data_IF_021215691942
#
_entry.id   IF_021215691942
#
_cell.length_a   1.000
_cell.length_b   1.000
_cell.length_c   1.000
_cell.angle_alpha   90.00
_cell.angle_beta   90.00
_cell.angle_gamma   90.00
#
_symmetry.space_group_name_H-M   'P 1'
#
loop_
_entity.id
_entity.type
_entity.pdbx_description
1 polymer ?
#
# COMPACT_ATOMS: atom_id res chain seq x y z
N UNK A 1 28.07 10.67 9.46
CA UNK A 1 27.07 11.36 10.57
C UNK A 1 25.81 11.70 10.25
N UNK A 2 24.60 11.14 11.27
CA UNK A 2 23.34 11.58 11.32
C UNK A 2 23.16 12.21 12.51
N UNK A 3 22.31 13.72 12.13
CA UNK A 3 21.99 14.83 12.51
C UNK A 3 20.25 14.03 13.22
N UNK A 4 20.31 13.29 14.56
CA UNK A 4 19.51 13.57 15.55
C UNK A 4 19.44 15.01 16.07
N UNK A 5 18.01 15.27 15.31
CA UNK A 5 18.08 16.52 15.20
C UNK A 5 17.02 16.35 16.99
N UNK A 6 17.68 16.42 18.15
CA UNK A 6 17.03 16.47 19.90
C UNK A 6 15.84 17.63 19.53
N UNK A 7 14.23 17.77 19.43
CA UNK A 7 13.58 18.34 19.99
C UNK A 7 13.79 18.74 20.91
N UNK A 8 13.84 20.58 21.24
CA UNK A 8 13.83 21.07 22.54
C UNK A 8 12.31 21.46 23.07
N UNK A 9 12.16 21.53 23.86
CA UNK A 9 11.05 21.50 24.76
C UNK A 9 9.89 22.77 24.63
N UNK A 10 9.08 22.32 23.76
CA UNK A 10 7.92 23.06 23.11
C UNK A 10 6.96 21.91 22.76
N UNK A 11 5.56 22.16 23.02
CA UNK A 11 4.04 21.46 23.11
C UNK A 11 4.77 20.88 21.37
N UNK A 12 4.83 19.72 21.46
CA UNK A 12 4.68 19.23 20.33
C UNK A 12 3.49 19.75 19.79
N UNK A 13 3.27 20.33 18.24
CA UNK A 13 1.84 20.87 17.67
C UNK A 13 1.18 19.23 17.42
N UNK A 14 -0.46 19.53 17.72
CA UNK A 14 -0.88 17.80 17.63
C UNK A 14 -0.62 17.28 16.73
N UNK A 15 -0.18 16.54 15.70
CA UNK A 15 -0.44 15.14 14.79
C UNK A 15 -1.71 15.80 14.21
N UNK A 16 -1.64 16.14 12.86
CA UNK A 16 -2.58 16.38 11.62
C UNK A 16 -3.48 14.75 11.43
N UNK A 17 -4.70 15.16 11.32
CA UNK A 17 -6.11 13.83 11.33
C UNK A 17 -6.33 13.76 10.10
N UNK A 18 -6.66 12.36 9.64
CA UNK A 18 -6.99 12.06 8.21
C UNK A 18 -7.88 12.90 7.75
N UNK A 19 -9.07 13.20 8.60
CA UNK A 19 -10.23 14.38 8.19
C UNK A 19 -9.34 15.62 7.44
N UNK A 20 -8.57 16.19 8.30
CA UNK A 20 -7.98 17.29 7.81
C UNK A 20 -7.51 17.31 6.23
N UNK A 21 -6.47 16.00 6.38
CA UNK A 21 -5.87 16.19 4.91
C UNK A 21 -6.96 15.70 3.79
N UNK A 22 -8.11 14.77 4.04
CA UNK A 22 -9.08 14.74 3.34
C UNK A 22 -9.48 15.90 3.00
N UNK A 23 -9.92 16.75 3.62
CA UNK A 23 -10.28 18.56 3.04
C UNK A 23 -9.86 19.19 2.34
N UNK A 24 -8.24 18.83 2.36
CA UNK A 24 -7.76 19.62 1.98
C UNK A 24 -7.31 18.87 0.35
N UNK A 25 -7.27 17.66 0.43
CA UNK A 25 -7.30 17.12 -0.61
C UNK A 25 -8.80 16.99 -2.00
N UNK A 26 -9.62 16.91 -0.93
CA UNK A 26 -11.25 17.81 -1.82
C UNK A 26 -11.01 19.06 -2.64
N UNK A 27 -10.46 19.86 -1.55
CA UNK A 27 -10.12 21.08 -2.26
C UNK A 27 -9.32 21.32 -3.23
N UNK A 28 -8.33 20.49 -3.85
CA UNK A 28 -7.23 20.45 -4.80
C UNK A 28 -5.76 21.10 -3.82
N UNK A 29 -6.27 21.31 -2.51
CA UNK A 29 -4.54 22.08 -1.93
C UNK A 29 -3.11 20.73 -2.10
N UNK A 30 -2.36 19.86 -2.99
CA UNK A 30 -1.91 18.93 -3.15
C UNK A 30 -0.80 19.45 -2.18
N UNK A 31 0.01 20.79 -2.20
CA UNK A 31 0.92 21.72 -2.27
C UNK A 31 0.82 21.09 -0.27
N UNK A 32 0.02 21.50 0.34
CA UNK A 32 -0.52 21.64 1.62
C UNK A 32 0.08 20.50 1.77
N UNK A 33 -0.84 19.56 1.56
CA UNK A 33 -1.36 18.31 2.10
C UNK A 33 0.61 17.50 1.93
N UNK A 34 1.40 18.03 0.80
CA UNK A 34 2.92 17.36 1.10
C UNK A 34 3.11 17.76 2.32
N UNK A 35 3.34 19.38 2.39
CA UNK A 35 4.03 19.65 3.40
C UNK A 35 3.97 18.74 4.91
N UNK A 36 2.43 18.73 5.25
CA UNK A 36 1.75 18.10 6.36
C UNK A 36 2.17 16.66 5.96
N UNK A 37 2.55 15.83 4.94
CA UNK A 37 2.79 14.62 5.15
C UNK A 37 4.52 14.41 5.50
N UNK A 38 5.35 15.58 5.09
CA UNK A 38 6.56 15.77 5.58
C UNK A 38 7.33 15.84 6.90
N UNK A 39 6.19 17.08 7.44
CA UNK A 39 6.22 17.36 8.45
C UNK A 39 5.51 16.54 10.08
N UNK A 40 5.11 16.21 9.53
CA UNK A 40 3.94 14.89 10.41
C UNK A 40 4.45 13.46 10.76
N UNK A 41 5.20 13.51 11.86
CA UNK A 41 5.74 12.12 11.80
C UNK A 41 4.79 11.23 12.40
N UNK A 42 3.52 10.43 11.70
CA UNK A 42 2.77 10.00 12.92
C UNK A 42 3.35 8.19 13.49
N UNK A 43 3.21 8.11 14.40
CA UNK A 43 3.44 6.75 15.29
C UNK A 43 3.50 5.82 14.23
N UNK A 44 4.62 4.54 14.26
CA UNK A 44 4.17 3.45 13.26
C UNK A 44 2.72 3.14 13.27
N UNK A 45 2.14 2.51 15.13
CA UNK A 45 1.17 1.57 15.55
C UNK A 45 -0.27 2.82 14.90
N UNK A 46 -0.11 3.80 14.77
CA UNK A 46 -1.21 4.82 14.10
C UNK A 46 -1.97 4.65 13.61
N UNK A 47 -3.55 4.67 13.29
CA UNK A 47 -4.45 3.95 12.65
C UNK A 47 -4.73 4.91 11.06
N UNK A 48 -3.70 5.91 11.54
CA UNK A 48 -4.27 6.85 10.42
C UNK A 48 -3.65 6.13 9.08
N UNK A 49 -3.07 5.32 8.50
CA UNK A 49 -2.51 5.04 7.51
C UNK A 49 -3.56 4.07 7.05
N UNK A 50 -4.33 3.50 7.40
CA UNK A 50 -5.50 2.30 6.92
C UNK A 50 -6.80 3.19 6.38
N UNK A 51 -6.69 4.19 6.26
CA UNK A 51 -7.51 5.45 5.63
C UNK A 51 -6.67 6.63 4.88
N UNK A 52 -5.74 6.99 5.06
CA UNK A 52 -4.28 8.02 4.49
C UNK A 52 -4.39 7.33 3.39
N UNK A 53 -3.59 5.94 3.28
CA UNK A 53 -2.82 5.50 2.12
C UNK A 53 -3.86 5.13 1.07
N UNK A 54 -4.86 4.35 1.11
CA UNK A 54 -5.82 4.43 -0.07
C UNK A 54 -5.92 5.77 -0.29
N UNK A 55 -6.52 6.57 0.31
CA UNK A 55 -6.79 7.56 -0.27
C UNK A 55 -5.76 8.38 -1.29
N UNK A 56 -4.47 8.42 -0.73
CA UNK A 56 -3.83 8.67 -1.38
C UNK A 56 -2.92 8.08 -2.99
N UNK A 57 -3.10 6.59 -2.79
CA UNK A 57 -3.04 5.81 -4.01
C UNK A 57 -4.07 6.09 -4.89
N UNK A 58 -5.10 6.84 -4.85
CA UNK A 58 -6.60 6.67 -5.40
C UNK A 58 -6.28 7.78 -6.28
N UNK A 59 -6.09 8.63 -5.78
CA UNK A 59 -5.67 9.80 -6.49
C UNK A 59 -5.00 10.04 -8.07
N UNK A 60 -4.16 9.46 -8.19
CA UNK A 60 -3.71 9.09 -9.03
C UNK A 60 -4.18 8.20 -9.84
N UNK A 61 -5.33 7.13 -9.64
CA UNK A 61 -6.17 6.73 -10.62
C UNK A 61 -6.73 7.83 -12.11
N UNK A 62 -6.06 6.94 -13.48
CA UNK A 62 -5.93 7.90 -14.40
C UNK A 62 -7.84 6.88 -15.38
N UNK A 63 -7.98 5.56 -14.91
CA UNK A 63 -8.85 4.44 -14.81
C UNK A 63 -10.01 5.12 -13.92
N UNK A 64 -11.56 4.75 -13.81
CA UNK A 64 -12.58 5.46 -13.25
C UNK A 64 -12.72 4.03 -12.17
N UNK A 65 -12.72 4.22 -11.03
CA UNK A 65 -12.73 3.66 -9.78
C UNK A 65 -13.41 2.35 -10.08
N UNK A 66 -12.66 1.42 -9.96
CA UNK A 66 -12.86 -0.13 -9.86
C UNK A 66 -14.24 -0.18 -9.14
N UNK A 67 -14.99 -0.77 -9.87
CA UNK A 67 -16.43 -1.63 -9.12
C UNK A 67 -16.02 -2.28 -8.00
N UNK A 68 -16.62 -2.39 -7.02
CA UNK A 68 -16.51 -2.90 -5.97
C UNK A 68 -16.90 -4.49 -6.65
N UNK A 69 -15.76 -5.24 -5.95
CA UNK A 69 -15.63 -6.97 -6.66
C UNK A 69 -15.02 -6.70 -7.98
N UNK A 70 -14.45 -6.13 -8.31
CA UNK A 70 -13.65 -6.34 -9.66
C UNK A 70 -11.84 -7.15 -9.24
N UNK A 71 -11.64 -6.93 -8.07
CA UNK A 71 -10.67 -7.50 -7.30
C UNK A 71 -10.56 -8.69 -7.72
N UNK A 72 -11.83 -9.42 -6.47
CA UNK A 72 -12.45 -10.60 -6.80
C UNK A 72 -13.01 -11.54 -7.83
N UNK A 73 -13.08 -10.91 -8.40
CA UNK A 73 -12.97 -11.52 -10.32
C UNK A 73 -12.02 -11.56 -10.51
N UNK A 74 -11.04 -10.99 -10.91
CA UNK A 74 -9.53 -11.40 -11.12
C UNK A 74 -9.15 -12.17 -10.58
N UNK A 75 -9.15 -12.28 -9.03
CA UNK A 75 -9.00 -13.79 -7.93
C UNK A 75 -9.62 -15.01 -8.83
N UNK A 76 -10.89 -15.09 -8.73
CA UNK A 76 -11.21 -15.88 -9.67
C UNK A 76 -10.96 -16.41 -11.04
N UNK A 77 -10.79 -15.85 -11.82
CA UNK A 77 -10.25 -16.27 -13.13
C UNK A 77 -8.84 -16.60 -13.16
N UNK A 78 -7.96 -15.60 -11.92
CA UNK A 78 -6.69 -16.38 -12.22
C UNK A 78 -6.41 -18.00 -11.91
N UNK A 79 -7.15 -17.90 -10.14
CA UNK A 79 -7.51 -19.09 -9.39
C UNK A 79 -8.39 -20.66 -9.08
N UNK A 80 -9.29 -20.02 -9.62
CA UNK A 80 -10.82 -20.76 -9.57
C UNK A 80 -10.95 -20.94 -8.50
N UNK A 81 -10.47 -19.89 -7.31
CA UNK A 81 -11.50 -19.88 -5.98
C UNK A 81 -10.77 -18.53 -5.70
N UNK A 82 -11.31 -18.20 -3.91
CA UNK A 82 -11.07 -16.77 -3.26
C UNK A 82 -10.64 -17.26 -2.43
N UNK A 83 -10.38 -18.82 -2.22
CA UNK A 83 -9.63 -19.16 -0.89
C UNK A 83 -8.40 -19.26 -0.89
N UNK A 84 -7.44 -18.92 0.05
CA UNK A 84 -5.91 -18.58 -0.10
C UNK A 84 -5.51 -20.22 0.18
N UNK A 85 -4.18 -20.22 -0.66
CA UNK A 85 -3.43 -21.77 -1.42
C UNK A 85 -2.77 -21.50 0.23
N UNK A 86 -2.59 -22.99 1.16
CA UNK A 86 -1.51 -23.04 1.96
C UNK A 86 -0.02 -23.68 0.84
N UNK A 87 -0.43 -23.99 -0.11
CA UNK A 87 1.07 -23.99 -0.44
C UNK A 87 1.27 -22.75 -1.48
N UNK A 88 3.05 -22.63 -1.65
CA UNK A 88 3.67 -21.65 -2.15
C UNK A 88 3.03 -21.38 -3.40
N UNK A 89 2.40 -20.27 -4.22
CA UNK A 89 2.70 -19.94 -5.38
C UNK A 89 3.48 -19.59 -6.11
N UNK A 90 3.20 -19.74 -7.56
CA UNK A 90 4.71 -19.28 -8.28
C UNK A 90 4.65 -17.68 -8.47
N UNK A 91 5.46 -16.97 -8.96
CA UNK A 91 5.15 -15.67 -8.51
C UNK A 91 5.69 -15.03 -10.46
N UNK A 92 5.29 -14.22 -10.75
CA UNK A 92 5.07 -14.15 -12.25
C UNK A 92 6.61 -13.89 -11.99
N UNK A 93 7.09 -13.79 -13.26
CA UNK A 93 8.64 -13.45 -13.84
C UNK A 93 9.35 -11.75 -13.88
N UNK A 94 8.39 -11.08 -13.78
CA UNK A 94 8.66 -9.87 -13.38
C UNK A 94 9.27 -9.17 -12.33
N UNK A 95 8.76 -10.07 -10.88
CA UNK A 95 9.36 -9.96 -9.49
C UNK A 95 10.96 -10.11 -9.67
N UNK A 96 11.57 -9.60 -8.84
CA UNK A 96 12.86 -10.65 -8.35
C UNK A 96 12.90 -11.51 -7.09
N UNK A 97 13.09 -12.56 -7.13
CA UNK A 97 13.11 -13.53 -6.46
C UNK A 97 13.91 -13.29 -5.08
N UNK A 98 15.23 -12.61 -5.78
CA UNK A 98 15.64 -12.30 -4.40
C UNK A 98 15.68 -11.42 -3.20
N UNK A 99 14.19 -10.03 -3.91
CA UNK A 99 13.94 -9.05 -3.72
C UNK A 99 12.61 -9.45 -3.08
N UNK A 100 11.97 -10.60 -2.89
CA UNK A 100 10.61 -10.47 -2.23
C UNK A 100 10.40 -10.15 -0.98
N UNK A 101 11.14 -8.70 -0.30
CA UNK A 101 11.15 -8.67 0.73
C UNK A 101 9.48 -8.75 1.86
N UNK A 102 9.08 -9.40 2.63
CA UNK A 102 7.93 -9.72 2.97
C UNK A 102 7.93 -8.61 4.36
N UNK A 103 8.81 -8.31 4.97
CA UNK A 103 8.98 -7.37 5.94
C UNK A 103 8.83 -8.16 7.07
N UNK A 104 7.78 -7.18 8.44
CA UNK A 104 6.94 -8.14 9.11
C UNK A 104 5.86 -9.07 9.17
N UNK A 105 5.53 -9.48 7.42
CA UNK A 105 4.26 -9.79 6.98
C UNK A 105 4.16 -11.66 7.94
N UNK A 106 3.40 -11.71 8.42
CA UNK A 106 3.03 -13.23 8.55
C UNK A 106 2.96 -14.37 7.34
N UNK A 107 2.91 -15.84 7.44
CA UNK A 107 2.58 -16.64 6.48
C UNK A 107 1.77 -16.38 6.15
N UNK A 108 0.39 -15.76 6.32
CA UNK A 108 -0.94 -15.35 5.66
C UNK A 108 -0.46 -14.03 5.00
N UNK A 109 -0.14 -13.18 5.31
CA UNK A 109 0.08 -12.07 4.89
C UNK A 109 1.24 -11.83 3.61
N UNK A 110 2.05 -13.35 3.34
CA UNK A 110 2.74 -13.32 2.14
C UNK A 110 2.27 -14.11 1.27
N UNK A 111 1.51 -15.00 1.72
CA UNK A 111 0.22 -15.32 0.32
C UNK A 111 -0.93 -14.67 0.11
N UNK A 112 -1.21 -13.71 0.83
CA UNK A 112 -1.96 -12.58 -0.21
C UNK A 112 -0.72 -11.47 -0.55
N UNK A 113 0.39 -11.47 -0.37
CA UNK A 113 0.91 -10.44 -1.20
C UNK A 113 1.06 -11.26 -2.45
N UNK A 114 1.76 -12.70 -2.47
CA UNK A 114 1.63 -13.57 -3.44
C UNK A 114 0.64 -13.11 -4.76
N UNK A 115 -0.80 -13.42 -4.39
CA UNK A 115 -1.46 -13.25 -4.64
C UNK A 115 -2.28 -12.15 -5.40
N UNK A 116 -2.24 -10.57 -4.35
CA UNK A 116 -2.02 -9.66 -5.84
C UNK A 116 -0.91 -9.68 -6.18
N UNK A 117 -0.12 -10.12 -6.37
CA UNK A 117 1.09 -9.80 -7.46
C UNK A 117 0.84 -10.73 -8.85
N UNK A 118 0.05 -11.60 -8.51
CA UNK A 118 -0.32 -12.49 -9.33
C UNK A 118 -1.33 -11.79 -10.33
N UNK A 119 -2.14 -11.64 -9.47
CA UNK A 119 -3.39 -10.63 -10.10
C UNK A 119 -3.17 -9.26 -11.06
N UNK A 120 -1.67 -8.74 -10.76
CA UNK A 120 -1.39 -7.73 -11.42
C UNK A 120 -0.79 -8.02 -12.36
N UNK A 121 -0.16 -9.77 -12.70
CA UNK A 121 0.60 -10.06 -13.61
C UNK A 121 -0.59 -10.03 -14.72
N UNK A 122 -1.37 -10.89 -14.17
CA UNK A 122 -2.90 -10.76 -14.96
C UNK A 122 -3.65 -9.41 -15.73
N UNK A 123 -3.72 -8.50 -14.86
CA UNK A 123 -4.81 -7.30 -15.56
C UNK A 123 -3.84 -6.50 -16.17
N UNK A 124 -2.36 -6.89 -16.05
CA UNK A 124 -1.29 -5.70 -16.34
C UNK A 124 -0.07 -6.01 -17.07
N UNK A 125 -0.75 -6.64 -18.33
CA UNK A 125 0.48 -7.82 -19.27
C UNK A 125 1.66 -6.60 -19.60
N UNK A 126 1.37 -5.29 -19.46
CA UNK A 126 2.87 -4.66 -19.44
C UNK A 126 3.66 -4.45 -18.63
N UNK A 127 3.45 -5.29 -17.46
CA UNK A 127 4.98 -5.10 -16.36
C UNK A 127 5.46 -6.30 -16.67
N UNK A 128 6.37 -6.04 -17.35
CA UNK A 128 7.25 -7.14 -17.98
C UNK A 128 8.73 -6.98 -16.70
N UNK A 129 8.89 -6.45 -16.04
CA UNK A 129 10.36 -6.10 -14.91
C UNK A 129 10.18 -5.15 -13.89
N UNK A 130 9.22 -5.52 -12.71
CA UNK A 130 9.29 -4.13 -11.30
C UNK A 130 9.80 -5.08 -9.93
N UNK A 131 10.82 -5.19 -10.01
CA UNK A 131 11.45 -5.89 -8.49
C UNK A 131 11.12 -5.33 -7.29
N UNK A 132 10.35 -4.06 -7.29
CA UNK A 132 9.84 -3.00 -6.15
C UNK A 132 8.23 -3.39 -6.04
N UNK A 133 7.89 -4.30 -7.14
CA UNK A 133 6.01 -4.29 -6.80
C UNK A 133 5.98 -5.28 -5.53
N UNK A 134 6.85 -6.26 -5.57
CA UNK A 134 6.45 -6.94 -4.07
C UNK A 134 6.64 -6.45 -2.86
N UNK A 135 7.96 -5.79 -2.46
CA UNK A 135 8.50 -4.63 -1.39
C UNK A 135 7.04 -3.92 -1.20
N UNK A 136 6.59 -3.17 -2.24
CA UNK A 136 5.32 -1.78 -2.27
C UNK A 136 4.39 -2.67 -1.21
N UNK A 137 3.55 -3.98 -2.28
CA UNK A 137 2.54 -4.39 -1.85
C UNK A 137 3.09 -5.38 -0.09
N UNK A 138 3.98 -5.70 0.58
CA UNK A 138 4.25 -6.16 1.37
C UNK A 138 4.15 -4.90 2.65
N UNK A 139 4.60 -3.98 2.19
CA UNK A 139 4.11 -2.42 3.10
C UNK A 139 3.07 -2.06 3.13
N UNK A 140 1.85 -2.23 2.11
CA UNK A 140 0.56 -1.78 2.38
C UNK A 140 -0.06 -2.41 3.00
N UNK A 141 0.60 -3.63 2.74
CA UNK A 141 -0.38 -4.87 3.69
C UNK A 141 -0.48 -4.85 5.21
N UNK A 142 0.70 -3.31 5.93
CA UNK A 142 1.39 -3.98 6.74
C UNK A 142 0.23 -2.62 7.95
N UNK A 143 -0.48 -2.32 6.42
CA UNK A 143 -1.78 -0.80 7.20
C UNK A 143 -3.05 -1.21 6.43
N UNK A 144 -3.57 -1.91 5.60
CA UNK A 144 -4.26 -2.51 5.23
C UNK A 144 -4.91 -3.41 4.06
N UNK A 145 -6.21 -4.01 4.24
CA UNK A 145 -6.39 -4.84 4.20
C UNK A 145 -6.35 -5.15 2.83
N UNK A 146 -5.82 -6.98 3.04
CA UNK A 146 -5.84 -7.30 1.74
C UNK A 146 -7.09 -8.63 1.58
N UNK A 147 -8.13 -8.52 2.24
CA UNK A 147 -9.16 -9.51 2.62
C UNK A 147 -10.14 -8.94 1.71
#
# INVERSE_FOLDING_TARGET
MYLIRFSVSGKEPALRTFTEIKQLLDQGKKREVKNILRENSWPINSPIRSQLWPTLCAQHQSKPQMVDGFYWEMVHQVFGTTELSEKPIMLPAFVDAAHCLPYHLTRTGRSVADRIVNVLAYDCPDITYSPVLYPITSILLHFMSGK
#
